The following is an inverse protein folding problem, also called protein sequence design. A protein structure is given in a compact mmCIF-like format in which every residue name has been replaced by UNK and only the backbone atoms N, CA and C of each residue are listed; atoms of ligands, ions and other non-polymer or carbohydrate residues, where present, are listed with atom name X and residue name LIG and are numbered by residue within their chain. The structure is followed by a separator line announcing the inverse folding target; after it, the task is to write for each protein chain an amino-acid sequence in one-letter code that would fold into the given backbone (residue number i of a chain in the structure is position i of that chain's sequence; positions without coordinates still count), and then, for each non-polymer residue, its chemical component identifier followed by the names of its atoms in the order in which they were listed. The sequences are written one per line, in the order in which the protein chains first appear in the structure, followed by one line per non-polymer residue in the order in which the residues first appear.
data_IF_809106565291
#
_entry.id   IF_809106565291
#
_cell.length_a   1.000
_cell.length_b   1.000
_cell.length_c   1.000
_cell.angle_alpha   90.00
_cell.angle_beta   90.00
_cell.angle_gamma   90.00
#
_symmetry.space_group_name_H-M   'P 1'
#
loop_
_entity.id
_entity.type
_entity.pdbx_description
1 polymer ?
#
# COMPACT_ATOMS: atom_id res chain seq x y z
N UNK A 1 -7.73 24.91 5.57
CA UNK A 1 -8.62 24.43 5.32
C UNK A 1 -9.22 25.35 3.70
N UNK A 2 -9.13 26.82 3.75
CA UNK A 2 -9.57 27.58 2.91
C UNK A 2 -8.56 27.61 1.84
N UNK A 3 -9.47 27.95 0.60
CA UNK A 3 -8.97 28.48 -0.53
C UNK A 3 -9.41 29.52 -1.16
N UNK A 4 -8.49 30.23 -2.42
CA UNK A 4 -8.63 31.06 -3.14
C UNK A 4 -9.45 30.35 -4.75
N UNK A 5 -10.79 30.94 -4.75
CA UNK A 5 -10.91 31.06 -6.04
C UNK A 5 -10.06 31.86 -7.45
N UNK A 6 -9.56 30.66 -8.15
CA UNK A 6 -9.08 31.32 -9.09
C UNK A 6 -10.01 32.27 -10.21
N UNK A 7 -11.16 32.07 -9.90
CA UNK A 7 -12.34 32.69 -10.94
C UNK A 7 -12.78 34.04 -10.78
N UNK A 8 -12.72 34.67 -9.29
CA UNK A 8 -13.22 35.62 -8.66
C UNK A 8 -12.58 36.36 -8.09
N UNK A 9 -11.54 35.31 -7.07
CA UNK A 9 -10.78 35.88 -5.87
C UNK A 9 -11.70 35.48 -4.87
N UNK A 10 -12.67 35.09 -4.17
CA UNK A 10 -13.49 34.34 -3.41
C UNK A 10 -12.90 33.92 -2.88
N UNK A 11 -12.54 33.31 -1.08
CA UNK A 11 -12.62 32.63 0.09
C UNK A 11 -13.51 31.50 -0.03
N UNK A 12 -13.13 30.33 -0.09
CA UNK A 12 -14.41 29.10 0.10
C UNK A 12 -13.08 27.91 0.78
N UNK A 13 -14.32 27.01 1.68
CA UNK A 13 -13.88 25.72 2.00
C UNK A 13 -13.47 25.10 0.93
N UNK A 14 -12.51 24.37 0.86
CA UNK A 14 -11.65 23.30 0.20
C UNK A 14 -12.34 22.16 0.26
N UNK A 15 -12.68 21.65 1.45
CA UNK A 15 -13.23 20.23 1.86
C UNK A 15 -15.28 20.48 1.76
N UNK A 16 -15.79 20.66 0.82
CA UNK A 16 -17.19 20.75 0.44
C UNK A 16 -18.05 19.70 0.53
N UNK A 17 -19.04 19.43 0.91
CA UNK A 17 -19.64 18.06 1.12
C UNK A 17 -18.79 16.61 0.96
N UNK A 18 -17.68 16.77 2.17
CA UNK A 18 -16.76 15.95 2.66
C UNK A 18 -17.10 14.51 4.09
N UNK A 19 -16.80 13.55 4.23
CA UNK A 19 -16.31 12.59 4.98
C UNK A 19 -14.94 13.46 5.47
N UNK A 20 -14.34 13.51 6.49
CA UNK A 20 -13.03 14.41 6.59
C UNK A 20 -12.56 13.30 7.70
N UNK A 21 -11.14 12.91 7.59
CA UNK A 21 -10.10 12.25 8.31
C UNK A 21 -8.93 13.10 8.59
N UNK A 22 -8.88 13.26 9.99
CA UNK A 22 -7.75 13.60 10.42
C UNK A 22 -6.20 13.18 10.11
N UNK A 23 -5.65 13.55 9.59
CA UNK A 23 -4.04 12.70 8.98
C UNK A 23 -3.04 13.50 10.51
N UNK A 24 -2.45 12.35 10.80
CA UNK A 24 -1.97 12.50 12.49
C UNK A 24 -0.31 12.02 12.21
N UNK A 25 0.62 13.18 12.85
CA UNK A 25 1.90 12.10 12.54
C UNK A 25 2.20 11.32 13.71
N UNK A 26 3.07 10.71 13.75
CA UNK A 26 3.72 9.76 14.77
C UNK A 26 4.09 9.87 16.43
N UNK A 27 3.71 11.44 16.52
CA UNK A 27 3.87 12.19 17.65
C UNK A 27 2.64 12.22 18.27
N UNK A 28 1.51 12.61 17.24
CA UNK A 28 -0.53 12.52 17.89
C UNK A 28 -0.56 13.72 17.24
N UNK A 29 0.06 14.58 16.67
CA UNK A 29 -0.48 16.04 16.04
C UNK A 29 -1.17 15.67 14.65
N UNK A 30 -2.05 16.87 14.68
CA UNK A 30 -2.79 16.76 13.46
C UNK A 30 -2.03 18.02 12.49
N UNK A 31 -1.62 17.18 11.40
CA UNK A 31 -0.91 17.73 10.69
C UNK A 31 -1.32 18.17 9.23
N UNK A 32 -2.72 17.74 8.92
CA UNK A 32 -3.43 17.64 7.75
C UNK A 32 -4.62 17.23 7.71
N UNK A 33 -5.52 16.89 6.83
CA UNK A 33 -6.96 16.43 6.62
C UNK A 33 -6.92 15.88 5.49
N UNK A 34 -7.38 14.01 5.27
CA UNK A 34 -8.18 13.69 4.57
C UNK A 34 -9.78 14.52 4.23
N UNK A 35 -10.18 14.28 2.84
CA UNK A 35 -12.19 14.36 2.91
C UNK A 35 -12.24 13.39 1.63
N UNK A 36 -13.20 12.71 2.15
CA UNK A 36 -13.90 11.58 0.77
C UNK A 36 -15.35 12.04 0.26
N UNK A 37 -15.23 12.51 -0.96
CA UNK A 37 -17.12 12.90 -0.90
C UNK A 37 -18.04 12.69 -0.49
N UNK A 38 -18.60 12.69 0.02
CA UNK A 38 -20.10 12.14 0.37
C UNK A 38 -21.20 11.94 -0.55
N UNK A 39 -21.15 12.87 -1.23
CA UNK A 39 -22.34 12.72 -2.67
C UNK A 39 -21.85 12.66 -3.96
N UNK A 40 -21.90 11.48 -4.44
CA UNK A 40 -20.99 11.22 -6.49
C UNK A 40 -21.79 11.91 -6.91
N UNK A 41 -22.94 12.83 -6.96
CA UNK A 41 -23.38 13.08 -7.99
C UNK A 41 -22.32 14.07 -8.75
N UNK A 42 -21.49 14.75 -8.38
CA UNK A 42 -20.75 15.50 -9.01
C UNK A 42 -19.27 14.67 -9.44
N UNK A 43 -19.46 14.10 -10.64
CA UNK A 43 -18.77 13.90 -11.25
C UNK A 43 -17.25 14.06 -11.25
N UNK A 44 -17.31 15.66 -11.34
CA UNK A 44 -16.11 16.23 -11.84
C UNK A 44 -15.23 16.51 -10.33
N UNK A 45 -15.81 15.81 -9.19
CA UNK A 45 -15.46 16.15 -7.89
C UNK A 45 -14.50 14.75 -7.98
N UNK A 46 -12.71 15.22 -7.48
CA UNK A 46 -12.02 14.03 -6.72
C UNK A 46 -12.79 13.40 -5.92
N UNK A 47 -12.73 11.91 -5.95
CA UNK A 47 -13.32 11.11 -4.93
C UNK A 47 -12.99 11.19 -3.44
N UNK A 48 -11.19 11.67 -2.94
CA UNK A 48 -10.53 12.12 -2.17
C UNK A 48 -9.48 12.98 -2.50
N UNK A 49 -9.75 14.03 -1.76
CA UNK A 49 -9.07 15.21 -1.20
C UNK A 49 -8.11 15.47 -0.32
N UNK A 50 -6.63 15.28 0.00
CA UNK A 50 -6.12 15.60 0.65
C UNK A 50 -5.65 17.31 0.95
N UNK A 51 -5.27 17.92 1.97
CA UNK A 51 -4.45 18.94 2.47
C UNK A 51 -3.59 19.01 1.16
N UNK A 52 -3.03 20.47 0.93
CA UNK A 52 -2.00 20.29 0.12
C UNK A 52 -0.79 20.86 1.37
N UNK A 53 0.32 20.33 0.55
CA UNK A 53 1.87 20.49 1.48
C UNK A 53 1.68 21.66 2.28
N UNK A 54 2.11 21.58 3.64
CA UNK A 54 2.36 22.91 4.53
C UNK A 54 4.02 22.86 4.85
N UNK A 55 4.56 23.29 5.59
CA UNK A 55 5.35 23.33 6.56
C UNK A 55 5.50 22.10 7.51
N UNK A 56 4.32 22.01 7.69
CA UNK A 56 3.70 20.73 8.96
C UNK A 56 3.55 19.33 8.04
N UNK A 57 2.73 19.41 6.94
CA UNK A 57 2.30 18.98 6.46
C UNK A 57 2.68 17.63 4.91
N UNK A 58 3.84 17.16 4.81
CA UNK A 58 4.39 16.48 3.31
C UNK A 58 3.91 15.18 3.57
N UNK A 59 2.73 14.81 2.28
CA UNK A 59 2.48 13.67 2.27
C UNK A 59 3.57 12.30 1.90
N UNK A 60 4.68 12.86 1.29
CA UNK A 60 5.73 12.24 0.99
C UNK A 60 6.48 11.62 2.30
N UNK A 61 6.41 11.95 3.10
CA UNK A 61 7.47 11.80 4.80
C UNK A 61 5.84 11.36 6.04
N UNK A 62 4.84 11.21 5.64
CA UNK A 62 3.66 11.13 6.29
C UNK A 62 3.25 9.46 5.83
N UNK A 63 2.60 8.58 6.79
CA UNK A 63 1.82 7.21 6.62
C UNK A 63 0.62 7.50 6.91
N UNK A 64 -0.72 7.12 6.62
CA UNK A 64 -1.78 7.82 7.47
C UNK A 64 -1.91 6.08 8.70
N UNK A 65 -2.30 6.70 9.64
CA UNK A 65 -2.90 5.57 10.65
C UNK A 65 -0.93 5.40 11.65
N UNK A 66 -0.06 5.57 11.21
CA UNK A 66 1.10 4.96 11.79
C UNK A 66 1.25 5.37 12.93
N UNK A 67 0.75 6.43 13.78
CA UNK A 67 0.72 7.24 15.17
C UNK A 67 0.12 5.82 15.74
N UNK A 68 -0.99 5.00 14.97
CA UNK A 68 -1.38 3.99 15.68
C UNK A 68 -0.88 2.70 15.82
N UNK A 69 -0.85 2.57 14.29
CA UNK A 69 0.44 0.78 14.08
C UNK A 69 1.68 0.78 15.14
N UNK A 70 1.88 1.75 14.99
CA UNK A 70 3.69 1.93 15.66
C UNK A 70 3.35 0.82 16.90
N UNK A 71 2.42 1.21 17.63
CA UNK A 71 1.97 0.61 19.02
C UNK A 71 1.43 -1.11 19.24
N UNK A 72 1.04 -1.32 17.50
CA UNK A 72 0.81 -3.17 17.66
C UNK A 72 1.84 -3.74 18.02
N UNK A 73 1.52 -4.70 18.24
CA UNK A 73 2.39 -6.24 18.66
C UNK A 73 2.47 -7.36 17.65
N UNK A 74 2.09 -7.10 16.31
CA UNK A 74 2.15 -8.23 15.73
C UNK A 74 3.62 -8.34 15.10
N UNK A 75 4.69 -7.72 14.71
CA UNK A 75 6.04 -7.82 14.27
C UNK A 75 6.23 -7.07 13.48
N UNK A 76 4.91 -6.73 12.47
CA UNK A 76 5.01 -6.45 11.08
C UNK A 76 3.88 -5.04 11.18
N UNK A 77 4.11 -4.46 9.92
CA UNK A 77 3.28 -3.69 9.38
C UNK A 77 2.39 -3.90 8.11
N UNK A 78 1.12 -3.51 8.07
CA UNK A 78 0.39 -3.71 6.59
C UNK A 78 0.70 -2.73 5.90
N UNK A 79 0.94 -2.54 4.70
CA UNK A 79 0.51 -1.37 3.96
C UNK A 79 -0.41 -1.47 2.92
N UNK A 80 -1.12 -0.46 3.01
CA UNK A 80 -2.13 -0.16 1.71
C UNK A 80 -1.97 1.20 0.83
N UNK A 81 -2.61 1.18 -0.16
CA UNK A 81 -2.74 2.22 -0.57
C UNK A 81 -3.81 3.56 -0.16
N UNK A 82 -4.69 2.82 0.26
CA UNK A 82 -5.88 3.96 0.90
C UNK A 82 -6.04 3.79 2.21
N UNK A 83 -6.60 5.09 2.57
CA UNK A 83 -6.83 5.34 3.79
C UNK A 83 -8.32 4.78 4.73
N UNK A 84 -8.95 4.07 3.87
CA UNK A 84 -10.31 3.50 3.93
C UNK A 84 -10.14 2.23 4.46
N UNK A 85 -8.78 1.72 3.46
CA UNK A 85 -8.63 0.14 3.47
C UNK A 85 -7.76 0.35 5.15
N UNK A 86 -7.32 0.97 5.30
CA UNK A 86 -6.01 0.71 6.66
C UNK A 86 -7.26 0.91 7.92
N UNK A 87 -8.41 2.06 7.70
CA UNK A 87 -9.64 1.92 8.54
C UNK A 87 -10.13 0.57 8.72
N UNK A 88 -10.75 0.59 7.44
CA UNK A 88 -11.31 -0.91 7.60
C UNK A 88 -10.54 -2.43 8.47
N UNK A 89 -9.11 -2.53 7.68
CA UNK A 89 -8.09 -3.34 8.96
C UNK A 89 -8.21 -2.98 10.02
N UNK A 90 -8.04 -1.80 10.50
CA UNK A 90 -8.26 -1.40 12.32
C UNK A 90 -9.42 -1.55 12.73
N UNK A 91 -10.96 -1.49 11.95
CA UNK A 91 -12.02 -1.71 12.49
C UNK A 91 -12.09 -3.38 12.87
N UNK A 92 -11.70 -4.31 11.92
CA UNK A 92 -11.37 -5.74 12.11
C UNK A 92 -10.45 -6.39 13.04
N UNK A 93 -9.24 -5.33 13.74
CA UNK A 93 -8.67 -5.94 14.39
C UNK A 93 -6.96 -6.29 13.96
N UNK A 94 -6.96 -5.44 12.74
CA UNK A 94 -5.58 -5.52 12.10
C UNK A 94 -4.78 -4.03 12.49
N UNK A 95 -4.46 -3.71 13.70
CA UNK A 95 -3.89 -2.20 14.36
C UNK A 95 -3.00 -2.24 14.00
N UNK A 96 -1.70 -2.81 12.93
CA UNK A 96 -0.99 -2.54 12.48
C UNK A 96 -0.79 -2.01 11.00
N UNK A 97 -1.92 -1.84 10.69
CA UNK A 97 -2.27 -1.49 9.15
C UNK A 97 -2.10 0.62 8.94
N UNK A 98 -1.17 0.47 7.88
CA UNK A 98 -0.61 1.83 7.64
C UNK A 98 -1.36 2.11 5.98
N UNK A 99 -1.42 3.55 5.37
CA UNK A 99 -1.50 3.63 4.54
C UNK A 99 -1.03 5.12 3.75
N UNK A 100 -0.62 4.63 2.26
CA UNK A 100 -0.35 6.04 1.72
C UNK A 100 -1.00 7.42 1.53
N UNK A 101 -0.94 8.49 1.36
CA UNK A 101 -1.91 9.73 1.29
C UNK A 101 -2.07 10.36 0.15
N UNK A 102 -2.07 9.48 -1.05
CA UNK A 102 -2.56 9.56 -2.45
C UNK A 102 -1.38 9.78 -3.21
N UNK A 103 -0.43 9.77 -2.55
CA UNK A 103 0.88 9.59 -3.37
C UNK A 103 1.69 7.62 -3.50
N UNK A 104 2.42 7.54 -4.38
CA UNK A 104 3.23 6.47 -4.33
C UNK A 104 3.89 6.07 -3.38
N UNK A 105 4.80 5.20 -2.63
CA UNK A 105 5.38 4.84 -1.53
C UNK A 105 6.87 5.39 -1.93
N UNK A 106 7.18 6.41 -1.28
CA UNK A 106 8.44 7.47 -1.25
C UNK A 106 9.76 6.63 -0.26
N UNK A 107 11.36 6.79 -0.88
CA UNK A 107 12.08 6.57 -0.08
C UNK A 107 12.21 7.25 1.36
N UNK A 108 11.40 8.05 1.74
CA UNK A 108 11.13 8.60 3.23
C UNK A 108 10.30 7.88 3.70
N UNK A 109 8.79 7.39 2.93
CA UNK A 109 8.04 6.14 3.76
C UNK A 109 8.72 5.07 4.30
N UNK A 110 8.95 4.83 3.53
CA UNK A 110 9.64 3.50 3.66
C UNK A 110 10.85 3.34 5.04
N UNK A 111 11.74 4.47 4.80
CA UNK A 111 12.86 4.77 5.86
C UNK A 111 12.02 5.32 7.40
N UNK A 112 10.74 5.73 6.90
CA UNK A 112 9.88 6.03 8.28
C UNK A 112 9.35 4.60 9.00
N UNK A 113 8.82 3.90 7.92
CA UNK A 113 8.26 2.29 8.24
C UNK A 113 9.24 1.50 8.69
N UNK A 114 10.61 1.97 8.44
CA UNK A 114 11.79 0.82 9.13
C UNK A 114 12.20 1.21 10.58
N UNK A 115 11.71 2.33 11.25
CA UNK A 115 12.15 2.77 12.15
C UNK A 115 11.13 1.82 13.34
N UNK A 116 9.88 1.04 12.97
CA UNK A 116 9.13 1.16 13.88
C UNK A 116 8.81 -0.85 13.48
N UNK A 117 9.28 -1.27 12.40
CA UNK A 117 9.09 -2.61 11.94
C UNK A 117 10.05 -3.30 11.22
N UNK A 118 10.41 -4.11 10.99
CA UNK A 118 11.50 -4.79 9.65
C UNK A 118 10.86 -5.80 9.10
N UNK A 119 9.11 -5.92 9.23
CA UNK A 119 8.62 -6.31 8.15
C UNK A 119 7.46 -5.64 7.15
N UNK A 120 7.53 -5.53 6.55
CA UNK A 120 6.00 -5.29 5.90
C UNK A 120 5.54 -6.19 4.62
N UNK A 121 3.85 -6.40 5.07
CA UNK A 121 3.04 -6.75 4.53
C UNK A 121 2.58 -5.47 3.29
N UNK A 122 2.80 -5.69 2.18
CA UNK A 122 2.39 -4.91 1.35
C UNK A 122 0.67 -5.68 0.25
N UNK A 123 -0.04 -4.63 0.43
CA UNK A 123 -1.37 -5.04 -0.04
C UNK A 123 -2.28 -3.84 -0.24
N UNK A 124 -2.24 -4.16 -2.25
CA UNK A 124 -2.57 -2.85 -3.18
C UNK A 124 -3.57 -3.47 -3.84
N UNK A 125 -3.97 -2.92 -4.30
CA UNK A 125 -5.47 -3.22 -5.09
C UNK A 125 -4.84 -4.00 -6.37
N UNK A 126 -6.17 -5.23 -6.55
CA UNK A 126 -5.29 -6.13 -7.88
C UNK A 126 -5.56 -5.80 -9.17
N UNK A 127 -5.49 -4.46 -9.35
CA UNK A 127 -5.41 -4.39 -10.98
C UNK A 127 -4.51 -3.63 -11.54
N UNK A 128 -4.37 -3.45 -12.29
CA UNK A 128 -2.72 -3.20 -13.37
C UNK A 128 -1.96 -2.12 -12.57
N UNK A 129 -2.55 -1.06 -11.98
CA UNK A 129 -2.11 0.14 -11.43
C UNK A 129 -1.62 0.13 -9.99
N UNK A 130 -2.65 -1.08 -9.20
CA UNK A 130 -1.69 -1.89 -7.89
C UNK A 130 -0.63 -2.44 -8.26
N UNK A 131 -0.44 -3.14 -9.08
CA UNK A 131 0.53 -4.44 -9.49
C UNK A 131 1.90 -3.85 -9.92
N UNK A 132 1.50 -2.75 -10.42
CA UNK A 132 2.71 -2.07 -11.38
C UNK A 132 3.14 -0.73 -9.39
N UNK A 133 2.47 -0.32 -9.21
CA UNK A 133 2.74 0.21 -7.69
C UNK A 133 3.35 -0.73 -6.61
N UNK A 134 2.89 -2.02 -6.69
CA UNK A 134 3.76 -3.10 -6.00
C UNK A 134 5.12 -3.38 -5.91
N UNK A 135 5.36 -3.40 -7.42
CA UNK A 135 6.64 -3.35 -8.33
C UNK A 135 7.37 -2.66 -7.74
N UNK A 136 6.91 -1.58 -7.53
CA UNK A 136 7.94 -0.03 -7.59
C UNK A 136 8.07 0.14 -6.25
N UNK A 137 7.15 -0.63 -5.51
CA UNK A 137 7.10 -0.29 -3.89
C UNK A 137 8.47 -1.44 -3.16
N UNK A 138 8.09 -2.56 -3.49
CA UNK A 138 9.33 -3.17 -2.84
C UNK A 138 10.84 -2.89 -2.72
N UNK A 139 11.19 -2.42 -4.05
CA UNK A 139 12.80 -2.40 -4.03
C UNK A 139 12.98 -0.52 -3.03
N UNK A 140 12.13 0.05 -2.70
CA UNK A 140 12.12 1.12 -1.89
C UNK A 140 11.87 0.66 -0.69
N UNK A 141 11.44 -0.71 -0.46
CA UNK A 141 11.14 -0.98 1.23
C UNK A 141 12.22 -1.79 1.42
N UNK A 142 13.41 -2.54 0.91
CA UNK A 142 13.97 -2.85 0.62
C UNK A 142 15.18 -2.46 0.72
N UNK A 143 15.67 -1.47 0.08
CA UNK A 143 16.74 -0.50 0.00
C UNK A 143 16.36 -0.02 1.42
N UNK A 144 15.28 0.11 2.46
CA UNK A 144 14.90 0.68 3.39
C UNK A 144 15.12 -0.61 4.90
N UNK A 145 16.16 -1.56 4.82
CA UNK A 145 16.15 -2.47 4.80
C UNK A 145 14.94 -3.83 5.70
N UNK A 146 13.79 -2.94 4.91
CA UNK A 146 12.43 -4.02 5.40
C UNK A 146 12.65 -5.26 4.70
N UNK A 147 12.09 -6.35 5.24
CA UNK A 147 11.68 -7.65 4.68
C UNK A 147 10.03 -7.51 4.09
N UNK A 148 9.96 -7.88 2.66
CA UNK A 148 8.69 -7.34 1.74
C UNK A 148 7.84 -9.01 1.65
N UNK A 149 6.98 -8.87 2.47
CA UNK A 149 5.63 -9.91 1.87
C UNK A 149 4.63 -9.17 0.64
N UNK A 150 4.17 -10.10 -0.29
CA UNK A 150 3.24 -9.15 -0.39
C UNK A 150 2.04 -10.32 -0.96
N UNK A 151 0.70 -9.62 0.03
CA UNK A 151 -0.18 -10.45 -0.23
C UNK A 151 -1.40 -10.00 -1.35
N UNK A 152 -1.54 -10.82 -1.96
CA UNK A 152 -2.27 -10.28 -3.37
C UNK A 152 -3.66 -10.77 -3.21
N UNK A 153 -5.15 -9.67 -3.05
CA UNK A 153 -6.42 -10.25 -3.11
C UNK A 153 -6.83 -10.70 -4.25
N UNK A 154 -7.30 -12.22 -3.83
CA UNK A 154 -8.01 -12.79 -4.70
C UNK A 154 -9.86 -12.53 -4.82
N UNK A 155 -10.38 -12.93 -4.89
CA UNK A 155 -12.26 -12.73 -4.72
C UNK A 155 -12.18 -11.05 -3.90
N UNK A 156 -11.57 -10.11 -3.97
CA UNK A 156 -12.34 -9.10 -3.96
C UNK A 156 -11.13 -7.66 -4.53
N UNK A 157 -11.70 -6.52 -4.18
CA UNK A 157 -10.58 -5.73 -4.98
C UNK A 157 -9.46 -5.01 -4.02
N UNK A 158 -10.14 -4.90 -2.87
CA UNK A 158 -9.40 -4.21 -1.59
C UNK A 158 -9.72 -4.96 0.09
N UNK A 159 -8.67 -4.64 0.57
CA UNK A 159 -9.15 -4.84 2.14
C UNK A 159 -10.26 -4.75 2.71
N UNK A 160 -10.90 -3.43 2.56
CA UNK A 160 -12.27 -2.74 3.00
C UNK A 160 -13.40 -4.39 2.41
N UNK A 161 -13.30 -4.47 0.90
CA UNK A 161 -14.43 -5.76 0.21
C UNK A 161 -14.16 -6.86 0.76
N UNK A 162 -13.15 -7.50 1.20
CA UNK A 162 -12.81 -8.59 1.54
C UNK A 162 -13.53 -8.80 2.65
N UNK A 163 -13.09 -7.72 3.43
CA UNK A 163 -13.24 -8.27 5.36
C UNK A 163 -14.74 -8.05 5.42
N UNK A 164 -15.22 -7.43 4.77
CA UNK A 164 -17.03 -7.37 4.92
C UNK A 164 -17.31 -8.79 4.24
N UNK A 165 -16.92 -9.05 3.02
CA UNK A 165 -17.54 -10.36 2.53
C UNK A 165 -17.12 -11.73 3.50
N UNK A 166 -15.77 -11.59 3.71
CA UNK A 166 -15.49 -13.11 4.70
C UNK A 166 -14.67 -12.80 6.01
N UNK A 167 -14.83 -11.59 6.62
CA UNK A 167 -14.39 -11.37 7.67
C UNK A 167 -13.17 -11.71 7.91
N UNK A 168 -12.75 -11.22 9.54
CA UNK A 168 -11.40 -10.88 10.18
C UNK A 168 -10.49 -12.42 10.03
N UNK A 169 -11.27 -13.65 10.05
CA UNK A 169 -10.60 -14.70 10.68
C UNK A 169 -9.99 -15.09 8.79
N UNK A 170 -11.00 -15.60 8.03
CA UNK A 170 -10.64 -15.54 6.58
C UNK A 170 -9.21 -14.55 6.25
N UNK A 171 -9.23 -13.80 6.91
CA UNK A 171 -8.43 -12.35 6.36
C UNK A 171 -7.00 -12.35 6.95
N UNK A 172 -6.93 -13.27 7.85
CA UNK A 172 -5.91 -13.82 9.19
C UNK A 172 -5.31 -15.11 8.45
N UNK A 173 -5.66 -16.10 7.84
CA UNK A 173 -5.31 -16.99 6.83
C UNK A 173 -4.99 -16.67 5.96
N UNK A 174 -5.04 -15.61 4.94
CA UNK A 174 -4.76 -14.67 3.98
C UNK A 174 -3.24 -14.24 4.02
N UNK A 175 -3.41 -13.77 5.56
CA UNK A 175 -2.08 -13.13 5.75
C UNK A 175 -0.74 -13.58 6.02
N UNK A 176 -1.36 -15.41 6.90
CA UNK A 176 -0.26 -16.21 6.73
C UNK A 176 0.25 -16.54 5.46
N UNK A 177 -0.44 -16.85 4.60
CA UNK A 177 -0.09 -17.40 2.67
C UNK A 177 0.06 -16.07 2.14
N UNK A 178 0.82 -14.86 2.58
CA UNK A 178 1.10 -14.00 1.57
C UNK A 178 2.54 -14.18 1.47
N UNK A 179 2.56 -13.98 -0.29
CA UNK A 179 4.09 -14.58 -0.53
C UNK A 179 5.27 -13.83 -0.41
N UNK A 180 6.67 -14.24 -0.02
CA UNK A 180 7.29 -13.56 -0.49
C UNK A 180 7.70 -12.64 -1.27
N UNK A 181 8.59 -12.09 -1.37
CA UNK A 181 9.02 -11.33 -2.95
C UNK A 181 9.41 -12.06 -3.61
N UNK A 182 10.18 -12.70 -3.60
CA UNK A 182 11.03 -13.75 -4.84
C UNK A 182 9.82 -14.77 -5.54
N UNK A 183 8.67 -15.22 -4.69
CA UNK A 183 7.35 -16.12 -5.12
C UNK A 183 6.87 -14.93 -5.80
N UNK A 184 5.96 -14.05 -5.62
CA UNK A 184 5.23 -12.97 -6.08
C UNK A 184 5.98 -12.89 -7.39
N UNK A 185 7.34 -12.54 -7.33
CA UNK A 185 8.08 -12.20 -8.70
C UNK A 185 7.94 -13.22 -9.65
N UNK A 186 8.17 -14.38 -9.09
CA UNK A 186 8.20 -15.83 -10.26
C UNK A 186 6.86 -15.87 -10.57
N UNK A 187 5.89 -15.53 -9.25
CA UNK A 187 4.36 -15.90 -9.77
C UNK A 187 4.11 -14.59 -11.25
N UNK A 188 4.47 -13.78 -11.41
CA UNK A 188 4.62 -12.29 -12.40
C UNK A 188 4.99 -13.06 -13.42
N UNK A 189 5.88 -13.69 -13.61
CA UNK A 189 6.75 -14.03 -14.52
C UNK A 189 5.76 -15.04 -14.83
N UNK A 190 5.36 -15.91 -14.53
CA UNK A 190 4.74 -17.14 -14.76
C UNK A 190 3.62 -16.77 -15.46
N UNK A 191 3.04 -15.93 -14.96
CA UNK A 191 1.47 -15.61 -15.43
C UNK A 191 1.66 -14.80 -17.29
N UNK A 192 3.08 -14.11 -17.44
CA UNK A 192 3.43 -13.90 -18.67
C UNK A 192 3.75 -14.94 -20.16
N UNK A 193 3.44 -16.36 -19.86
CA UNK A 193 3.93 -17.45 -20.53
C UNK A 193 2.84 -18.43 -20.75
N UNK A 194 2.55 -18.85 -21.53
CA UNK A 194 1.79 -20.16 -21.88
C UNK A 194 2.95 -21.60 -21.68
N UNK A 195 2.80 -22.28 -20.47
CA UNK A 195 4.33 -23.27 -20.16
C UNK A 195 3.81 -24.24 -21.22
N UNK A 196 2.80 -24.35 -22.06
CA UNK A 196 2.63 -25.20 -23.13
C UNK A 196 3.23 -25.68 -24.37
N UNK A 197 3.69 -24.47 -24.41
CA UNK A 197 4.47 -23.96 -25.63
C UNK A 197 5.92 -24.06 -25.11
N UNK A 198 6.68 -24.75 -25.51
CA UNK A 198 7.89 -25.10 -25.38
C UNK A 198 9.29 -23.52 -25.45
N UNK A 199 8.74 -22.74 -26.84
CA UNK A 199 9.71 -21.52 -26.91
C UNK A 199 9.36 -20.15 -25.90
N UNK A 200 8.29 -20.61 -25.27
CA UNK A 200 7.51 -19.88 -24.15
C UNK A 200 8.38 -19.57 -22.71
N UNK A 201 7.95 -21.62 -22.70
CA UNK A 201 8.46 -22.26 -21.27
C UNK A 201 10.44 -21.97 -21.42
N UNK A 202 10.68 -22.02 -22.41
CA UNK A 202 12.35 -21.62 -22.13
C UNK A 202 12.55 -19.79 -22.16
N UNK A 203 11.96 -19.20 -22.44
CA UNK A 203 11.72 -17.27 -22.06
C UNK A 203 11.69 -17.69 -20.59
N UNK A 204 10.16 -18.28 -20.35
CA UNK A 204 9.91 -18.64 -18.26
C UNK A 204 11.41 -18.72 -18.02
N UNK A 205 11.90 -20.11 -18.31
CA UNK A 205 13.01 -20.31 -17.63
C UNK A 205 14.47 -19.13 -17.32
N UNK A 206 14.48 -18.43 -18.52
CA UNK A 206 15.27 -17.54 -18.47
C UNK A 206 15.23 -16.18 -17.89
N UNK A 207 13.92 -15.72 -17.68
CA UNK A 207 13.49 -14.90 -17.26
C UNK A 207 13.34 -14.85 -15.64
N UNK A 208 13.13 -16.05 -15.23
CA UNK A 208 13.31 -17.00 -13.75
C UNK A 208 14.35 -16.80 -13.36
N UNK A 209 15.67 -17.53 -14.25
CA UNK A 209 16.80 -17.14 -13.72
C UNK A 209 17.55 -16.41 -13.62
N UNK A 210 17.05 -15.24 -14.57
CA UNK A 210 17.62 -14.07 -14.16
C UNK A 210 17.29 -13.25 -12.79
N UNK A 211 15.74 -13.42 -12.76
CA UNK A 211 15.61 -12.83 -11.11
C UNK A 211 16.24 -13.52 -10.06
N UNK A 212 16.36 -15.14 -9.70
CA UNK A 212 16.73 -15.76 -9.34
C UNK A 212 18.56 -15.36 -8.77
N UNK A 213 19.32 -15.10 -10.06
CA UNK A 213 20.84 -14.99 -9.96
C UNK A 213 21.07 -13.40 -9.37
N UNK A 214 19.70 -12.50 -9.60
CA UNK A 214 19.93 -11.12 -9.20
C UNK A 214 19.87 -11.09 -7.50
N UNK A 215 19.42 -12.15 -7.03
CA UNK A 215 19.62 -12.14 -5.82
C UNK A 215 20.64 -12.16 -4.67
N UNK A 216 21.16 -11.61 -3.85
CA UNK A 216 22.23 -11.27 -3.10
C UNK A 216 22.45 -12.42 -1.77
N UNK A 217 21.92 -13.38 -1.79
CA UNK A 217 21.64 -14.36 -0.54
C UNK A 217 22.14 -15.75 -1.26
N UNK A 218 23.44 -16.40 -1.04
CA UNK A 218 23.66 -17.38 -1.80
C UNK A 218 22.30 -18.83 -1.05
N UNK A 219 21.93 -18.75 0.02
CA UNK A 219 20.77 -19.24 0.72
C UNK A 219 19.24 -19.44 -0.26
N UNK A 220 19.32 -18.03 -0.83
CA UNK A 220 17.89 -18.06 -1.61
C UNK A 220 17.90 -18.13 -2.58
N UNK A 221 19.29 -18.09 -3.63
CA UNK A 221 19.13 -18.80 -4.68
C UNK A 221 19.29 -19.93 -4.95
N UNK A 222 19.51 -20.58 -3.63
CA UNK A 222 19.44 -22.60 -3.81
C UNK A 222 18.21 -22.97 -3.37
N UNK A 223 17.59 -22.33 -2.55
CA UNK A 223 16.31 -22.19 -2.31
C UNK A 223 15.16 -22.41 -3.60
N UNK A 224 15.34 -21.27 -4.58
CA UNK A 224 14.13 -20.91 -5.77
C UNK A 224 15.27 -21.71 -6.95
N UNK A 225 16.36 -21.78 -6.88
CA UNK A 225 17.09 -21.96 -8.10
C UNK A 225 16.85 -24.10 -8.47
#
# INVERSE_FOLDING_TARGET
LVTVSQKNGNLFDRFRDRLMFPIIDVRGNVIGFGGRIMNSSDKSAAKYLNSPETLIFNKRKNLFALNLAKKSKLGYLILVEGYMDAIALHQYGFDCAVASLGTALTEDGANLLSRYTEQVVLIYDGDEAGQNATQRAIPILEKAGLQVKVLKMRDAKDPDEYLKKFGADRFRILLEESANRVEYQLNAILKKYDLRDDEQKVQYLQESAGLIGSLSSAVQREVYG
#
